data_IF_736278769513
#
_entry.id   IF_736278769513
#
_cell.length_a   1.000
_cell.length_b   1.000
_cell.length_c   1.000
_cell.angle_alpha   90.00
_cell.angle_beta   90.00
_cell.angle_gamma   90.00
#
_symmetry.space_group_name_H-M   'P 1'
#
loop_
_entity.id
_entity.type
_entity.pdbx_description
1 polymer ?
#
# COMPACT_ATOMS: atom_id res chain seq x y z
N UNK A 1 17.10 -17.00 -11.16
CA UNK A 1 17.89 -15.70 -10.43
C UNK A 1 16.97 -14.77 -10.13
N UNK A 2 16.85 -15.01 -8.48
CA UNK A 2 15.85 -14.18 -8.17
C UNK A 2 16.45 -12.22 -8.11
N UNK A 3 15.81 -11.28 -8.62
CA UNK A 3 16.48 -10.19 -8.85
C UNK A 3 15.70 -9.78 -7.44
N UNK A 4 16.36 -9.34 -6.25
CA UNK A 4 15.83 -8.52 -5.33
C UNK A 4 16.11 -7.12 -5.73
N UNK A 5 15.37 -6.54 -5.93
CA UNK A 5 16.04 -5.23 -6.20
C UNK A 5 16.07 -4.58 -4.71
N UNK A 6 17.29 -3.98 -4.25
CA UNK A 6 18.21 -3.40 -3.38
C UNK A 6 17.83 -1.54 -3.22
N UNK A 7 16.94 -1.54 -2.22
CA UNK A 7 17.56 -0.29 -1.75
C UNK A 7 17.54 0.95 -1.94
N UNK A 8 17.14 1.66 -1.70
CA UNK A 8 16.85 3.34 -2.73
C UNK A 8 17.63 4.08 -1.51
N UNK A 9 18.59 5.03 -2.04
CA UNK A 9 19.41 6.16 -0.95
C UNK A 9 18.30 7.38 -1.07
N UNK A 10 17.82 7.85 0.06
CA UNK A 10 16.93 9.40 0.63
C UNK A 10 18.30 10.23 0.38
N UNK A 11 16.94 11.69 -0.04
CA UNK A 11 18.19 12.64 0.09
C UNK A 11 17.52 13.61 1.18
N UNK A 12 18.56 14.07 1.88
CA UNK A 12 18.35 14.33 3.42
C UNK A 12 17.31 15.25 4.18
N UNK A 13 16.67 15.79 2.78
CA UNK A 13 15.00 16.65 3.21
C UNK A 13 13.91 15.18 3.48
N UNK A 14 14.20 14.65 2.50
CA UNK A 14 13.45 13.38 2.65
C UNK A 14 13.34 12.39 4.00
N UNK A 15 14.58 12.66 4.72
CA UNK A 15 14.99 11.88 5.58
C UNK A 15 14.50 12.52 7.12
N UNK A 16 14.29 13.81 6.92
CA UNK A 16 14.00 14.86 7.74
C UNK A 16 12.83 14.29 7.81
N UNK A 17 11.65 14.51 6.66
CA UNK A 17 9.98 14.41 6.67
C UNK A 17 10.14 12.77 7.31
N UNK A 18 10.87 11.20 7.11
CA UNK A 18 10.79 10.50 7.71
C UNK A 18 10.56 10.13 9.10
N UNK A 19 10.78 10.81 9.56
CA UNK A 19 11.43 11.24 10.80
C UNK A 19 9.65 11.20 11.79
N UNK A 20 9.12 11.69 11.18
CA UNK A 20 8.00 12.06 11.81
C UNK A 20 6.36 11.49 12.08
N UNK A 21 6.88 9.90 10.68
CA UNK A 21 5.85 8.60 10.71
C UNK A 21 6.16 8.02 11.44
N UNK A 22 5.02 7.58 11.97
CA UNK A 22 4.62 5.78 12.69
C UNK A 22 4.86 4.64 11.27
N UNK A 23 6.07 4.16 11.64
CA UNK A 23 6.20 3.24 10.33
C UNK A 23 6.42 1.83 10.83
N UNK A 24 5.55 1.06 9.85
CA UNK A 24 5.37 -0.20 10.14
C UNK A 24 5.73 -1.14 8.90
N UNK A 25 6.37 -2.07 9.46
CA UNK A 25 6.31 -2.92 8.19
C UNK A 25 5.51 -4.23 7.82
N UNK A 26 4.79 -4.87 7.05
CA UNK A 26 3.51 -5.26 6.82
C UNK A 26 4.04 -6.45 4.94
N UNK A 27 3.50 -7.78 5.26
CA UNK A 27 3.86 -8.66 4.64
C UNK A 27 2.47 -9.39 4.23
N UNK A 28 1.74 -8.89 3.00
CA UNK A 28 0.88 -9.71 2.64
C UNK A 28 1.12 -11.14 2.24
N UNK A 29 0.72 -12.08 1.79
CA UNK A 29 0.65 -13.35 1.60
C UNK A 29 -0.32 -14.09 1.11
N UNK A 30 -0.35 -14.90 -0.08
CA UNK A 30 -1.37 -15.53 -0.35
C UNK A 30 -1.34 -16.75 -1.42
N UNK A 31 -1.41 -17.95 -1.26
CA UNK A 31 -1.19 -19.20 -1.44
C UNK A 31 -2.11 -20.18 -1.29
N UNK A 32 -2.91 -20.37 -2.91
CA UNK A 32 -4.31 -21.54 -3.07
C UNK A 32 -4.12 -21.98 -4.44
N UNK A 33 -2.76 -22.24 -5.08
CA UNK A 33 -2.64 -22.64 -6.55
C UNK A 33 -0.93 -22.81 -6.45
N UNK A 34 -1.18 -22.89 -7.87
CA UNK A 34 0.19 -23.66 -8.25
C UNK A 34 1.23 -22.01 -8.14
N UNK A 35 1.17 -21.10 -7.59
CA UNK A 35 2.16 -20.08 -7.23
C UNK A 35 1.00 -19.32 -6.23
N UNK A 36 2.06 -18.38 -5.57
CA UNK A 36 1.67 -17.66 -4.50
C UNK A 36 1.80 -15.72 -4.67
N UNK A 37 0.93 -15.09 -3.78
CA UNK A 37 1.43 -13.75 -4.00
C UNK A 37 2.43 -13.72 -2.92
N UNK A 38 3.21 -12.38 -2.46
CA UNK A 38 4.13 -11.84 -1.78
C UNK A 38 4.44 -10.55 -1.60
N UNK A 39 3.98 -9.97 -0.55
CA UNK A 39 4.22 -8.30 -1.47
C UNK A 39 4.42 -8.09 0.11
N UNK A 40 5.55 -7.29 0.63
CA UNK A 40 6.46 -6.37 1.66
C UNK A 40 6.38 -4.99 1.42
N UNK A 41 5.66 -4.43 2.37
CA UNK A 41 5.81 -2.70 2.11
C UNK A 41 6.44 -2.68 3.64
N UNK A 42 7.18 -0.98 3.89
CA UNK A 42 6.93 -0.43 4.71
C UNK A 42 6.09 1.18 4.95
N UNK A 43 5.35 0.91 5.45
CA UNK A 43 4.15 1.72 5.07
C UNK A 43 3.73 3.15 6.64
N UNK A 44 3.58 4.16 6.64
CA UNK A 44 3.71 4.98 7.76
C UNK A 44 2.69 5.83 8.21
N UNK A 45 2.30 6.54 8.85
CA UNK A 45 0.98 7.56 8.83
C UNK A 45 1.38 8.49 9.90
N UNK A 46 1.47 9.87 10.09
CA UNK A 46 1.37 10.94 10.43
C UNK A 46 -0.06 11.78 10.49
N UNK A 47 -0.10 12.22 11.63
CA UNK A 47 -1.17 13.56 12.09
C UNK A 47 -0.91 14.39 12.08
N UNK A 48 -1.45 15.43 11.28
CA UNK A 48 -1.28 17.18 11.08
C UNK A 48 -2.40 17.84 11.49
N UNK A 49 -2.17 19.22 12.21
CA UNK A 49 -3.44 19.82 11.29
C UNK A 49 -3.19 21.07 10.88
N UNK A 50 -1.83 20.73 9.79
CA UNK A 50 -2.15 21.69 8.68
C UNK A 50 -0.93 20.73 7.97
N UNK A 51 -1.49 20.72 6.57
CA UNK A 51 -0.75 20.50 5.21
C UNK A 51 -0.91 21.62 4.07
N UNK A 52 0.68 22.04 3.85
CA UNK A 52 1.10 23.31 3.06
C UNK A 52 0.10 23.64 1.88
N UNK A 53 0.66 22.14 1.06
CA UNK A 53 -0.12 21.77 -0.22
C UNK A 53 -0.24 20.87 -0.44
N UNK A 54 -1.79 20.58 -0.49
CA UNK A 54 -2.16 19.27 -0.98
C UNK A 54 -1.93 18.59 -2.44
N UNK A 55 -2.15 19.65 -2.86
CA UNK A 55 -1.49 18.80 -4.87
C UNK A 55 0.09 17.92 -4.27
N UNK A 56 0.10 18.01 -3.55
CA UNK A 56 1.92 16.94 -3.38
C UNK A 56 1.31 15.52 -2.94
N UNK A 57 -0.11 15.60 -2.82
CA UNK A 57 -0.12 14.27 -2.36
C UNK A 57 -1.21 13.57 -3.01
N UNK A 58 -1.71 12.52 -3.16
CA UNK A 58 -2.99 11.92 -3.88
C UNK A 58 -3.93 11.68 -2.64
N UNK A 59 -5.30 12.17 -2.68
CA UNK A 59 -6.51 12.44 -1.96
C UNK A 59 -7.25 11.01 -1.57
N UNK A 60 -7.18 9.96 -0.65
CA UNK A 60 -7.80 8.92 -0.51
C UNK A 60 -9.15 9.02 0.24
N UNK A 61 -9.36 10.09 0.78
CA UNK A 61 -10.98 10.34 1.43
C UNK A 61 -10.73 11.99 1.95
N UNK A 62 -11.86 12.04 2.30
CA UNK A 62 -11.54 14.01 3.02
C UNK A 62 -10.92 13.63 4.22
N UNK A 63 -9.82 14.49 4.71
CA UNK A 63 -9.18 14.59 5.75
C UNK A 63 -7.98 13.79 5.23
N UNK A 64 -7.71 12.70 4.89
CA UNK A 64 -7.06 11.47 4.57
C UNK A 64 -6.40 11.79 3.23
N UNK A 65 -4.84 11.46 3.06
CA UNK A 65 -3.87 11.59 1.82
C UNK A 65 -2.92 10.66 1.70
N UNK A 66 -2.46 10.39 0.63
CA UNK A 66 -1.43 9.26 0.33
C UNK A 66 -0.16 10.18 -0.24
N UNK A 67 1.04 9.71 0.04
CA UNK A 67 2.68 10.23 -0.66
C UNK A 67 3.34 8.67 -0.62
N UNK A 68 3.82 8.43 -1.87
CA UNK A 68 4.72 7.67 -2.07
C UNK A 68 6.00 8.87 -1.77
N UNK A 69 7.12 7.89 -0.88
CA UNK A 69 8.13 8.16 -0.78
C UNK A 69 8.97 7.45 -0.98
N UNK A 70 8.94 6.45 -2.20
CA UNK A 70 9.82 5.94 -3.17
C UNK A 70 10.50 6.28 -4.18
N UNK A 71 11.67 6.43 -4.12
CA UNK A 71 12.69 7.31 -4.40
C UNK A 71 12.26 7.05 -5.94
N UNK A 72 11.78 8.19 -7.08
CA UNK A 72 12.21 8.50 -8.08
C UNK A 72 13.19 8.35 -8.95
N UNK A 73 14.33 7.03 -9.31
CA UNK A 73 14.87 6.96 -10.34
C UNK A 73 13.85 7.14 -11.64
N UNK A 74 14.47 8.34 -12.47
CA UNK A 74 13.51 8.47 -13.34
C UNK A 74 12.60 7.19 -14.33
N UNK A 75 13.40 6.25 -14.25
CA UNK A 75 12.71 4.86 -14.55
C UNK A 75 11.98 3.87 -13.71
N UNK A 76 12.06 4.39 -12.39
CA UNK A 76 10.85 3.90 -11.43
C UNK A 76 9.68 3.84 -10.85
N UNK A 77 9.29 5.68 -11.61
CA UNK A 77 8.12 6.14 -11.16
C UNK A 77 7.20 5.41 -12.10
N UNK A 78 7.62 5.16 -13.39
CA UNK A 78 6.38 4.30 -14.60
C UNK A 78 6.81 2.83 -14.04
N UNK A 79 7.12 2.77 -13.06
CA UNK A 79 7.84 0.70 -12.78
C UNK A 79 6.45 0.70 -11.73
N UNK A 80 5.99 1.13 -10.92
CA UNK A 80 4.90 0.96 -9.76
C UNK A 80 3.97 2.10 -9.92
N UNK A 81 3.48 2.63 -11.27
CA UNK A 81 1.94 3.54 -11.43
C UNK A 81 0.60 3.07 -11.09
N UNK A 82 0.91 1.63 -11.32
CA UNK A 82 -0.10 0.71 -11.16
C UNK A 82 -0.14 0.43 -9.66
N UNK A 83 0.73 -0.45 -9.58
CA UNK A 83 0.93 -1.11 -7.89
C UNK A 83 0.44 -0.31 -6.62
N UNK A 84 0.76 1.44 -7.22
CA UNK A 84 0.30 2.59 -6.27
C UNK A 84 -0.99 3.08 -6.17
N UNK A 85 -1.38 2.83 -7.36
CA UNK A 85 -3.05 2.56 -7.72
C UNK A 85 -3.43 2.05 -6.84
N UNK A 86 -3.80 0.68 -6.88
CA UNK A 86 -3.81 -0.24 -6.18
C UNK A 86 -3.97 -0.69 -4.75
N UNK A 87 -2.68 -0.33 -4.19
CA UNK A 87 -2.42 0.40 -2.79
C UNK A 87 -3.62 1.59 -2.38
N UNK A 88 -3.31 2.79 -2.95
CA UNK A 88 -4.86 3.90 -3.05
C UNK A 88 -5.82 3.20 -3.00
N UNK A 89 -6.36 2.66 -3.73
CA UNK A 89 -7.48 1.55 -3.59
C UNK A 89 -8.03 1.28 -2.42
N UNK A 90 -6.82 0.36 -1.93
CA UNK A 90 -6.93 -0.51 -0.72
C UNK A 90 -7.65 0.08 0.53
N UNK A 91 -6.61 1.44 0.50
CA UNK A 91 -7.06 2.66 1.43
C UNK A 91 -8.32 3.50 1.36
N UNK A 92 -8.99 3.49 0.28
CA UNK A 92 -9.97 4.27 -0.39
C UNK A 92 -11.44 3.12 0.14
N UNK A 93 -11.00 1.37 0.33
CA UNK A 93 -12.52 0.78 0.87
C UNK A 93 -12.37 0.77 2.01
N UNK A 94 -11.35 1.54 2.69
CA UNK A 94 -10.95 1.19 4.13
C UNK A 94 -11.58 2.70 4.96
N UNK A 95 -11.12 3.62 4.13
CA UNK A 95 -11.16 5.27 4.50
C UNK A 95 -12.32 5.47 5.88
N UNK A 96 -12.82 4.72 6.00
CA UNK A 96 -13.66 4.61 7.74
C UNK A 96 -13.60 4.74 8.29
N UNK A 97 -13.03 3.58 8.57
CA UNK A 97 -11.69 3.24 9.63
C UNK A 97 -10.45 4.15 9.87
N UNK A 98 -10.37 4.93 9.17
CA UNK A 98 -9.22 6.32 9.53
C UNK A 98 -9.91 7.50 9.73
N UNK A 99 -11.35 7.33 9.33
CA UNK A 99 -12.51 8.43 10.10
C UNK A 99 -12.44 8.42 11.33
N UNK A 100 -12.67 7.40 11.93
CA UNK A 100 -13.33 6.59 13.27
C UNK A 100 -11.80 6.85 14.09
N UNK A 101 -10.46 6.81 13.62
CA UNK A 101 -9.58 6.89 14.41
C UNK A 101 -8.90 8.31 14.47
N UNK A 102 -9.32 9.82 13.17
CA UNK A 102 -8.64 10.81 13.04
C UNK A 102 -9.45 12.03 14.06
N UNK A 103 -8.79 12.44 15.24
CA UNK A 103 -9.24 13.41 16.13
C UNK A 103 -10.05 14.71 14.89
N UNK A 104 -11.08 15.38 15.40
CA UNK A 104 -11.74 16.58 14.74
C UNK A 104 -10.60 17.83 14.00
N UNK A 105 -10.32 18.34 13.03
CA UNK A 105 -9.64 18.96 12.37
C UNK A 105 -8.06 18.94 12.37
N UNK A 106 -7.92 17.60 12.20
CA UNK A 106 -6.73 16.45 11.69
C UNK A 106 -6.78 16.21 10.56
N UNK A 107 -5.53 16.31 9.77
CA UNK A 107 -5.68 14.98 8.61
C UNK A 107 -4.81 14.36 8.92
N UNK A 108 -4.70 13.15 8.48
CA UNK A 108 -4.02 12.00 8.35
C UNK A 108 -3.19 11.85 7.05
N UNK A 109 -2.00 11.27 6.58
CA UNK A 109 -0.89 11.42 5.65
C UNK A 109 -0.53 10.01 5.77
N UNK A 110 -0.73 9.10 4.98
CA UNK A 110 0.24 7.87 4.73
C UNK A 110 1.35 8.06 3.83
N UNK A 111 2.24 7.39 4.16
CA UNK A 111 3.14 7.31 3.11
C UNK A 111 3.92 5.59 2.79
N UNK A 112 4.07 5.72 1.75
CA UNK A 112 4.97 4.13 1.49
C UNK A 112 5.70 4.39 1.13
N UNK A 113 7.24 3.78 1.67
CA UNK A 113 8.40 4.29 1.46
C UNK A 113 9.48 3.02 1.12
N UNK A 114 8.86 1.93 1.28
CA UNK A 114 9.47 0.52 0.40
C UNK A 114 8.22 -0.05 0.47
N UNK A 115 8.45 -0.99 -0.58
CA UNK A 115 7.73 -2.12 -1.64
C UNK A 115 8.74 -2.94 -1.90
N UNK A 116 8.35 -4.01 -1.49
CA UNK A 116 9.17 -5.71 -2.28
C UNK A 116 8.28 -6.83 -2.72
N UNK A 117 8.05 -7.42 -3.77
CA UNK A 117 7.31 -8.28 -4.31
C UNK A 117 8.16 -9.42 -5.63
N UNK A 118 7.86 -10.12 -6.01
CA UNK A 118 8.41 -11.17 -6.94
C UNK A 118 7.69 -10.51 -7.99
N UNK A 119 8.12 -9.84 -9.57
CA UNK A 119 7.48 -9.93 -10.68
C UNK A 119 7.06 -11.01 -11.37
N UNK A 120 7.34 -12.59 -10.82
CA UNK A 120 7.18 -13.68 -11.10
C UNK A 120 6.13 -14.12 -11.12
N UNK A 121 5.72 -13.21 -9.40
CA UNK A 121 4.71 -13.97 -8.72
C UNK A 121 3.44 -13.05 -7.92
N UNK A 122 3.34 -12.34 -8.20
CA UNK A 122 2.30 -11.05 -8.29
C UNK A 122 1.41 -10.74 -9.31
N UNK A 123 0.50 -10.37 -8.44
CA UNK A 123 -1.01 -10.13 -9.51
C UNK A 123 -1.40 -8.87 -8.54
N UNK A 124 -2.04 -7.88 -9.81
CA UNK A 124 -2.17 -6.53 -8.72
C UNK A 124 -2.96 -6.28 -7.88
N UNK A 125 -4.58 -6.30 -8.01
CA UNK A 125 -5.03 -6.93 -6.69
C UNK A 125 -4.59 -6.89 -5.69
N UNK A 126 -3.27 -8.11 -5.42
CA UNK A 126 -2.58 -8.21 -4.49
C UNK A 126 -2.20 -6.82 -3.57
N UNK A 127 -1.64 -5.71 -3.99
CA UNK A 127 -1.67 -4.50 -3.67
C UNK A 127 -2.67 -3.54 -2.82
N UNK A 128 -4.24 -4.08 -3.36
CA UNK A 128 -4.73 -3.39 -2.44
C UNK A 128 -5.49 -4.62 -0.99
N UNK A 129 -5.29 -5.47 -1.37
CA UNK A 129 -5.25 -6.57 -0.39
C UNK A 129 -3.73 -6.01 0.95
N UNK A 130 -2.78 -6.22 0.56
CA UNK A 130 -1.87 -5.50 1.38
C UNK A 130 -2.23 -4.57 1.80
N UNK A 131 -2.94 -3.18 1.08
CA UNK A 131 -2.69 -2.02 1.83
C UNK A 131 -3.86 -2.09 3.11
N UNK A 132 -5.23 -2.49 2.76
CA UNK A 132 -5.96 -3.31 3.50
C UNK A 132 -5.49 -3.56 4.58
N UNK A 133 -4.40 -4.93 4.73
CA UNK A 133 -3.70 -5.95 5.56
C UNK A 133 -3.09 -4.55 6.70
N UNK A 134 -2.02 -3.81 5.67
CA UNK A 134 -1.49 -2.97 6.63
C UNK A 134 -1.78 -1.98 7.64
N UNK A 135 -3.12 -1.03 6.80
CA UNK A 135 -3.90 -0.11 7.70
C UNK A 135 -4.53 -1.10 9.34
N UNK A 136 -4.66 -2.63 8.52
CA UNK A 136 -5.76 -2.96 10.24
C UNK A 136 -5.08 -2.99 10.91
N UNK A 137 -3.56 -3.34 11.19
CA UNK A 137 -2.78 -3.56 11.77
C UNK A 137 -1.84 -2.51 12.27
N UNK A 138 -2.32 -1.50 11.27
CA UNK A 138 -1.13 -0.03 12.00
C UNK A 138 -2.48 0.81 12.62
N UNK A 139 -3.67 0.97 12.24
CA UNK A 139 -4.96 1.48 13.30
C UNK A 139 -5.66 0.07 13.83
N UNK A 140 -5.18 -0.99 14.14
CA UNK A 140 -5.80 -1.69 15.00
C UNK A 140 -7.22 -2.29 14.97
N UNK A 141 -7.57 -2.28 13.47
CA UNK A 141 -9.27 -2.87 13.34
C UNK A 141 -9.06 -4.53 12.68
N UNK A 142 -10.43 -4.82 13.01
CA UNK A 142 -10.20 -6.59 12.61
C UNK A 142 -10.09 -6.64 11.00
N UNK A 143 -9.10 -7.03 10.67
CA UNK A 143 -8.82 -7.07 9.09
C UNK A 143 -10.17 -7.51 8.50
N UNK A 144 -10.96 -6.92 7.41
CA UNK A 144 -12.08 -7.01 6.71
C UNK A 144 -11.62 -8.63 5.70
N UNK A 145 -12.70 -9.20 5.69
CA UNK A 145 -12.45 -10.94 4.59
C UNK A 145 -12.46 -10.38 3.54
N UNK A 146 -11.42 -10.54 3.10
CA UNK A 146 -11.21 -10.93 1.27
C UNK A 146 -11.08 -12.36 1.33
N UNK A 147 -12.08 -12.56 -0.02
CA UNK A 147 -12.37 -14.02 -0.50
C UNK A 147 -10.90 -14.04 -1.39
N UNK A 148 -10.16 -14.92 -2.23
CA UNK A 148 -9.63 -14.91 -2.93
C UNK A 148 -9.60 -16.62 -3.34
N UNK A 149 -9.76 -16.81 -4.94
CA UNK A 149 -9.72 -18.03 -5.44
C UNK A 149 -8.24 -18.41 -6.43
N UNK A 150 -8.05 -19.35 -7.07
CA UNK A 150 -7.13 -19.57 -8.02
C UNK A 150 -7.64 -20.04 -9.07
N UNK A 151 -7.55 -19.62 -10.50
CA UNK A 151 -8.85 -19.86 -11.37
C UNK A 151 -7.57 -20.51 -12.28
N UNK A 152 -7.48 -21.85 -12.51
CA UNK A 152 -6.45 -22.60 -13.43
C UNK A 152 -6.92 -22.50 -14.82
N UNK A 153 -8.05 -22.10 -15.18
CA UNK A 153 -8.06 -22.05 -16.74
C UNK A 153 -7.79 -20.31 -17.44
N UNK A 154 -7.40 -19.96 -16.41
CA UNK A 154 -6.69 -18.61 -16.78
C UNK A 154 -5.49 -18.54 -17.44
N UNK A 155 -4.81 -18.51 -18.63
CA UNK A 155 -3.67 -18.44 -19.44
C UNK A 155 -3.03 -16.71 -18.83
N UNK A 156 -1.80 -17.41 -18.43
CA UNK A 156 -0.91 -18.58 -19.31
C UNK A 156 -0.82 -19.36 -17.93
N UNK A 157 -0.66 -18.97 -16.47
CA UNK A 157 -0.12 -19.75 -15.55
C UNK A 157 -1.46 -20.11 -14.24
N UNK A 158 -2.81 -19.45 -14.61
CA UNK A 158 -3.82 -19.48 -13.98
C UNK A 158 -3.68 -18.05 -13.41
N UNK A 159 -4.75 -17.52 -12.42
CA UNK A 159 -4.80 -16.36 -11.96
C UNK A 159 -5.60 -16.22 -10.60
N UNK A 160 -5.37 -15.24 -9.69
CA UNK A 160 -6.20 -15.20 -8.24
C UNK A 160 -7.17 -14.27 -8.77
N UNK A 161 -8.38 -14.93 -8.19
CA UNK A 161 -9.59 -13.76 -8.59
C UNK A 161 -9.94 -13.76 -7.34
N UNK A 162 -10.41 -12.32 -6.77
CA UNK A 162 -10.02 -11.42 -5.69
C UNK A 162 -11.69 -10.78 -5.41
N UNK A 163 -12.19 -11.31 -4.37
CA UNK A 163 -13.83 -10.27 -4.10
C UNK A 163 -13.69 -9.51 -2.78
N UNK A 164 -13.51 -8.21 -3.07
CA UNK A 164 -13.32 -6.95 -2.04
C UNK A 164 -14.87 -6.85 -1.59
N UNK A 165 -16.03 -7.39 -2.32
CA UNK A 165 -17.26 -6.76 -1.76
C UNK A 165 -17.19 -6.76 -0.37
N UNK A 166 -16.86 -7.96 0.42
CA UNK A 166 -17.19 -7.70 2.48
C UNK A 166 -16.13 -6.74 2.78
N UNK A 167 -15.55 -5.57 2.07
CA UNK A 167 -14.38 -4.73 2.69
C UNK A 167 -15.74 -3.32 2.95
#
# INVERSE_FOLDING_TARGET
LFLIHKMAFWGGEDMVRAKDYTWQKSRYTLLKGRWGIAIWIEAGYLMTSEIEDKNNYTEISDHIYFESMIPSSSDNIQLYADELLHFCSGLKMISRHFHEFLPEGMYLIIALRNIEFSECYVQIEGFTACAIQWASEAFHFSMPKIEAYFDESKAPNGQYIFDFSSV
#
